data_IF_164886357374
#
_entry.id   IF_164886357374
#
_cell.length_a   1.000
_cell.length_b   1.000
_cell.length_c   1.000
_cell.angle_alpha   90.00
_cell.angle_beta   90.00
_cell.angle_gamma   90.00
#
_symmetry.space_group_name_H-M   'P 1'
#
loop_
_entity.id
_entity.type
_entity.pdbx_description
1 polymer ?
#
# COMPACT_ATOMS: atom_id res chain seq x y z
N UNK A 1 -5.71 4.64 -16.71
CA UNK A 1 -4.72 3.62 -15.72
C UNK A 1 -3.45 4.80 -16.04
N UNK A 2 -2.73 4.60 -14.92
CA UNK A 2 -1.49 5.57 -14.74
C UNK A 2 -0.79 4.17 -14.77
N UNK A 3 0.47 3.71 -15.46
CA UNK A 3 1.41 2.81 -15.04
C UNK A 3 2.56 3.84 -14.00
N UNK A 4 3.00 3.03 -13.27
CA UNK A 4 4.15 3.15 -12.51
C UNK A 4 5.46 2.43 -12.23
N UNK A 5 6.43 3.07 -11.62
CA UNK A 5 7.87 2.05 -11.60
C UNK A 5 8.15 1.67 -10.64
N UNK A 6 8.78 0.75 -10.54
CA UNK A 6 9.75 0.25 -9.27
C UNK A 6 10.81 1.26 -9.08
N UNK A 7 11.02 1.75 -8.32
CA UNK A 7 12.70 2.52 -7.98
C UNK A 7 13.41 1.75 -7.76
N UNK A 8 13.23 0.52 -6.84
CA UNK A 8 14.90 -0.23 -7.40
C UNK A 8 15.48 -1.14 -8.54
N UNK A 9 14.59 -1.48 -9.37
CA UNK A 9 14.88 -2.19 -10.41
C UNK A 9 14.07 -1.70 -11.93
N UNK A 10 14.06 -0.36 -12.07
CA UNK A 10 12.75 0.27 -12.99
C UNK A 10 11.55 -0.71 -13.77
N UNK A 11 11.50 -2.08 -13.19
CA UNK A 11 10.54 -2.46 -13.93
C UNK A 11 8.93 -1.64 -13.63
N UNK A 12 7.91 -1.72 -15.06
CA UNK A 12 6.53 -1.39 -15.00
C UNK A 12 6.03 -1.96 -13.52
N UNK A 13 5.22 -1.21 -12.92
CA UNK A 13 3.93 -1.81 -11.65
C UNK A 13 2.91 -1.03 -12.00
N UNK A 14 1.62 -1.78 -11.75
CA UNK A 14 0.37 -1.43 -11.85
C UNK A 14 0.09 -0.76 -10.42
N UNK A 15 -0.60 -0.02 -9.85
CA UNK A 15 -1.36 1.00 -8.54
C UNK A 15 -1.27 -0.35 -7.69
N UNK A 16 -1.78 -1.74 -7.94
CA UNK A 16 -2.63 -2.69 -7.19
C UNK A 16 -1.07 -3.74 -6.54
N UNK A 17 0.20 -3.57 -7.12
CA UNK A 17 0.76 -4.48 -7.26
C UNK A 17 1.63 -3.63 -6.08
N UNK A 18 1.70 -5.30 -4.75
CA UNK A 18 2.17 -5.13 -3.62
C UNK A 18 4.16 -5.86 -3.50
N UNK A 19 4.06 -6.16 -4.78
CA UNK A 19 5.82 -6.65 -4.69
C UNK A 19 5.34 -6.99 -6.03
N UNK A 20 7.25 -6.60 -6.64
CA UNK A 20 7.65 -6.06 -7.77
C UNK A 20 7.85 -7.74 -8.56
N UNK A 21 7.20 -8.04 -9.82
CA UNK A 21 7.80 -9.29 -10.10
C UNK A 21 9.06 -9.52 -10.71
N UNK A 22 9.99 -8.64 -10.88
CA UNK A 22 11.22 -8.62 -11.11
C UNK A 22 12.15 -9.46 -10.04
N UNK A 23 12.39 -7.95 -9.33
CA UNK A 23 13.02 -7.88 -8.08
C UNK A 23 12.68 -8.75 -6.62
N UNK A 24 11.35 -9.02 -6.59
CA UNK A 24 10.86 -9.48 -5.77
C UNK A 24 10.57 -8.59 -4.55
N UNK A 25 11.03 -7.48 -4.09
CA UNK A 25 11.04 -6.34 -3.22
C UNK A 25 9.78 -5.97 -3.40
N UNK A 26 8.71 -5.87 -2.11
CA UNK A 26 7.60 -5.60 -1.46
C UNK A 26 7.46 -3.84 -1.90
N UNK A 27 6.15 -3.18 -2.68
CA UNK A 27 6.14 -1.98 -3.03
C UNK A 27 4.90 -1.51 -1.95
N UNK A 28 5.35 -0.44 -1.89
CA UNK A 28 4.10 0.20 -1.61
C UNK A 28 3.74 1.56 -2.42
N UNK A 29 2.40 2.48 -2.31
CA UNK A 29 2.12 3.34 -2.49
C UNK A 29 2.31 4.75 -2.08
N UNK A 30 2.98 5.74 -2.58
CA UNK A 30 3.23 7.35 -2.10
C UNK A 30 2.68 8.21 -2.33
N UNK A 31 1.23 8.70 -1.25
CA UNK A 31 0.47 9.65 -2.24
C UNK A 31 0.86 10.76 -2.24
N UNK A 32 2.20 11.41 -1.69
CA UNK A 32 2.47 12.35 -2.02
C UNK A 32 3.37 12.80 -3.08
N UNK A 33 4.26 11.62 -3.01
CA UNK A 33 4.86 11.67 -4.58
C UNK A 33 3.84 11.03 -6.19
N UNK A 34 2.98 10.42 -5.32
CA UNK A 34 1.96 9.80 -6.88
C UNK A 34 2.99 8.92 -7.36
N UNK A 35 4.25 7.98 -6.26
CA UNK A 35 4.66 6.67 -6.99
C UNK A 35 4.82 5.48 -6.23
N UNK A 36 5.55 4.31 -6.84
CA UNK A 36 5.59 3.20 -5.73
C UNK A 36 6.97 3.43 -5.01
N UNK A 37 7.20 2.50 -4.14
CA UNK A 37 8.52 2.43 -3.61
C UNK A 37 8.97 1.31 -3.41
N UNK A 38 9.29 0.69 -3.24
CA UNK A 38 10.03 -0.94 -3.24
C UNK A 38 10.87 -0.44 -1.56
N UNK A 39 10.73 -1.75 -0.85
CA UNK A 39 10.61 -1.76 0.81
C UNK A 39 11.35 -3.17 1.54
N UNK A 40 11.48 -2.53 2.28
CA UNK A 40 12.56 -3.91 3.14
C UNK A 40 11.81 -3.70 4.51
N UNK A 41 11.58 -4.75 5.32
CA UNK A 41 11.09 -4.69 6.31
C UNK A 41 11.84 -4.67 7.73
N UNK A 42 11.97 -3.54 8.63
CA UNK A 42 12.59 -3.33 9.87
C UNK A 42 11.89 -3.44 10.64
N UNK A 43 11.73 -4.51 11.31
CA UNK A 43 11.52 -4.70 13.16
C UNK A 43 9.36 -4.25 12.75
N UNK A 44 9.13 -3.44 12.91
CA UNK A 44 7.84 -3.05 13.13
C UNK A 44 7.28 -1.61 11.90
N UNK A 45 8.54 -1.48 11.57
CA UNK A 45 8.16 -0.80 9.85
C UNK A 45 8.78 -0.87 8.64
N UNK A 46 8.74 -0.50 7.70
CA UNK A 46 8.89 -0.27 6.49
C UNK A 46 10.04 0.70 5.87
N UNK A 47 10.85 0.33 5.57
CA UNK A 47 12.13 1.59 5.25
C UNK A 47 12.22 1.22 3.70
N UNK A 48 12.28 2.55 2.75
CA UNK A 48 12.23 2.45 1.54
C UNK A 48 13.58 3.14 1.14
N UNK A 49 14.39 2.13 0.75
CA UNK A 49 16.22 2.46 0.46
C UNK A 49 16.39 3.54 -0.20
N UNK A 50 15.31 3.57 -1.57
CA UNK A 50 15.30 4.68 -2.91
C UNK A 50 15.58 5.99 -1.79
N UNK A 51 14.55 6.14 -0.58
CA UNK A 51 14.03 7.29 -0.20
C UNK A 51 14.54 7.81 1.23
N UNK A 52 15.67 6.55 1.82
CA UNK A 52 16.42 6.67 2.99
C UNK A 52 15.41 7.07 4.19
N UNK A 53 14.00 6.18 3.97
CA UNK A 53 12.74 7.22 4.67
C UNK A 53 11.82 5.81 5.24
N UNK A 54 11.49 5.94 6.33
CA UNK A 54 10.55 4.57 6.93
C UNK A 54 9.10 5.22 6.87
N UNK A 55 8.33 4.34 7.03
CA UNK A 55 6.95 4.12 7.23
C UNK A 55 6.50 3.28 7.49
N UNK A 56 5.22 2.95 7.51
CA UNK A 56 3.98 2.36 8.44
C UNK A 56 3.36 1.76 7.13
N UNK A 57 2.71 0.93 7.19
CA UNK A 57 1.06 0.15 5.97
C UNK A 57 -0.32 1.01 6.46
N UNK A 58 -1.11 1.30 5.90
CA UNK A 58 -2.82 1.72 5.99
C UNK A 58 -3.18 0.96 7.22
N UNK A 59 -3.73 1.12 7.66
CA UNK A 59 -4.03 -0.56 9.02
C UNK A 59 -5.06 -1.09 8.01
N UNK A 60 -5.72 -0.97 6.72
CA UNK A 60 -6.66 -1.98 6.80
C UNK A 60 -5.71 -2.55 5.30
N UNK A 61 -4.50 -1.90 5.36
CA UNK A 61 -3.31 -3.28 4.94
C UNK A 61 -3.68 -4.82 4.94
N UNK A 62 -3.96 -4.81 5.85
CA UNK A 62 -4.04 -6.62 6.53
C UNK A 62 -5.36 -7.08 5.60
N UNK A 63 -6.59 -6.75 5.15
CA UNK A 63 -7.27 -7.18 4.25
C UNK A 63 -7.02 -7.06 2.84
N UNK A 64 -5.67 -7.19 2.34
CA UNK A 64 -5.28 -6.48 1.00
C UNK A 64 -6.04 -6.00 0.53
N UNK A 65 -6.48 -5.00 0.92
CA UNK A 65 -7.81 -3.63 0.59
C UNK A 65 -6.90 -2.32 0.49
N UNK A 66 -5.51 -2.27 0.98
CA UNK A 66 -4.75 -1.42 0.89
C UNK A 66 -3.29 -1.58 0.53
N UNK A 67 -2.38 -0.50 -0.04
CA UNK A 67 -0.89 -0.82 -0.44
C UNK A 67 -0.57 1.14 -0.09
N UNK A 68 -1.46 1.65 0.21
CA UNK A 68 -0.73 3.20 0.82
C UNK A 68 0.17 3.04 2.16
N UNK A 69 1.36 3.87 1.92
CA UNK A 69 1.82 4.17 3.12
C UNK A 69 1.80 5.70 3.80
N UNK A 70 2.37 5.45 4.72
CA UNK A 70 1.54 6.61 6.25
C UNK A 70 3.54 6.74 6.74
N UNK A 71 3.59 8.21 6.95
CA UNK A 71 4.74 8.37 8.05
C UNK A 71 4.54 7.74 9.28
N UNK A 72 5.85 6.97 9.64
CA UNK A 72 6.18 6.16 10.96
C UNK A 72 4.77 6.82 12.49
N UNK A 73 5.21 7.86 12.08
CA UNK A 73 4.35 8.97 12.95
C UNK A 73 2.55 8.49 13.43
N UNK A 74 2.40 7.61 12.19
CA UNK A 74 0.85 7.49 11.61
C UNK A 74 0.86 6.07 11.88
N UNK A 75 1.09 5.26 12.80
CA UNK A 75 1.00 3.93 12.74
C UNK A 75 -0.47 3.68 13.00
N UNK A 76 -0.94 2.18 12.84
CA UNK A 76 -2.02 2.18 12.86
C UNK A 76 -3.13 2.98 12.42
N UNK A 77 -2.98 4.39 12.01
CA UNK A 77 -4.08 5.09 11.30
C UNK A 77 -4.60 3.87 9.79
N UNK A 78 -5.43 4.99 9.32
CA UNK A 78 -6.43 4.82 8.25
C UNK A 78 -5.68 6.20 7.32
N UNK A 79 -4.88 5.40 6.13
CA UNK A 79 -4.77 6.49 5.02
C UNK A 79 -5.78 7.65 4.35
N UNK A 80 -5.60 8.78 3.74
CA UNK A 80 -6.30 9.44 3.30
C UNK A 80 -7.61 8.89 2.54
N UNK A 81 -6.70 8.12 1.69
CA UNK A 81 -8.03 7.47 0.69
C UNK A 81 -9.21 6.70 1.63
N UNK A 82 -8.29 5.34 2.97
CA UNK A 82 -9.66 4.75 3.72
C UNK A 82 -10.15 5.24 4.43
N UNK A 83 -9.56 6.60 4.95
CA UNK A 83 -10.46 7.33 6.23
C UNK A 83 -12.09 8.15 5.91
N UNK A 84 -11.65 8.26 3.89
CA UNK A 84 -13.11 8.59 3.80
C UNK A 84 -14.43 7.48 2.74
N UNK A 85 -13.97 6.38 3.36
CA UNK A 85 -14.88 5.21 3.60
C UNK A 85 -15.70 5.30 4.64
N UNK A 86 -16.79 6.07 4.43
CA UNK A 86 -17.83 6.27 5.67
C UNK A 86 -18.46 4.97 6.28
N UNK A 87 -18.52 3.60 5.36
CA UNK A 87 -18.85 2.81 5.99
C UNK A 87 -17.48 1.60 5.40
N UNK A 88 -16.83 1.35 6.44
CA UNK A 88 -15.89 0.41 6.11
C UNK A 88 -16.96 -0.88 6.88
N UNK A 89 -17.48 -2.09 6.12
CA UNK A 89 -18.47 -3.18 6.37
C UNK A 89 -17.56 -4.15 7.09
N UNK A 90 -17.79 -4.58 8.22
CA UNK A 90 -17.04 -5.80 9.27
C UNK A 90 -16.40 -6.86 7.71
N UNK A 91 -15.17 -6.27 8.42
CA UNK A 91 -13.86 -6.99 7.14
C UNK A 91 -13.69 -8.15 7.84
N UNK A 92 -14.09 -9.00 8.89
CA UNK A 92 -14.21 -10.56 9.45
C UNK A 92 -15.21 -10.76 9.05
N UNK A 93 -16.18 -10.33 8.43
CA UNK A 93 -16.98 -11.45 7.52
C UNK A 93 -16.57 -11.86 5.98
N UNK A 94 -16.22 -12.33 5.62
CA UNK A 94 -15.34 -12.70 3.94
C UNK A 94 -16.46 -12.35 2.87
N UNK A 95 -17.85 -12.37 3.33
CA UNK A 95 -18.55 -11.29 2.08
C UNK A 95 -18.30 -10.18 1.64
N UNK A 96 -18.38 -9.46 3.16
CA UNK A 96 -17.98 -7.66 2.79
C UNK A 96 -16.60 -7.51 2.33
N UNK A 97 -15.63 -8.43 2.75
CA UNK A 97 -13.94 -8.16 2.37
C UNK A 97 -14.36 -8.78 1.19
N UNK A 98 -14.53 -9.50 0.77
CA UNK A 98 -14.78 -9.38 -1.00
C UNK A 98 -15.59 -8.91 -1.37
N UNK A 99 -16.39 -7.92 -1.07
CA UNK A 99 -17.14 -6.97 -1.36
C UNK A 99 -16.17 -5.47 -1.60
N UNK A 100 -15.09 -5.50 -0.44
CA UNK A 100 -14.49 -4.83 -0.27
C UNK A 100 -13.48 -4.22 -1.15
N UNK A 101 -13.13 -5.68 -1.38
CA UNK A 101 -12.20 -5.92 -2.49
C UNK A 101 -12.22 -5.13 -4.08
N UNK A 102 -13.49 -5.56 -4.31
CA UNK A 102 -14.38 -5.35 -5.52
C UNK A 102 -13.90 -4.03 -6.13
N UNK A 103 -13.36 -3.59 -7.59
CA UNK A 103 -13.51 -2.28 -8.35
C UNK A 103 -14.52 -2.59 -8.86
N UNK A 104 -15.94 -2.42 -8.49
CA UNK A 104 -16.84 -2.31 -9.89
C UNK A 104 -16.59 -1.05 -10.69
N UNK A 105 -16.80 -1.32 -12.01
CA UNK A 105 -16.14 -0.52 -13.04
C UNK A 105 -17.87 0.27 -13.18
#
# INVERSE_FOLDING_TARGET
MRLFRCDACDNTVHFDNTVCVVCARRLGFLPDAFAMTALEPVADHLRSPHLGRDFVSCANVGHDACNWLLPVERAGELCPACRHNRTIPALDVADNLAAFRRITR
#
